data_IF_608105362686
#
_entry.id   IF_608105362686
#
_cell.length_a   1.000
_cell.length_b   1.000
_cell.length_c   1.000
_cell.angle_alpha   90.00
_cell.angle_beta   90.00
_cell.angle_gamma   90.00
#
_symmetry.space_group_name_H-M   'P 1'
#
loop_
_entity.id
_entity.type
_entity.pdbx_description
1 polymer ?
#
# COMPACT_ATOMS: atom_id res chain seq x y z
N UNK A 1 49.47 29.59 -57.89
CA UNK A 1 49.55 29.61 -56.44
C UNK A 1 47.92 29.33 -56.29
N UNK A 2 46.74 29.49 -57.24
CA UNK A 2 45.50 29.87 -57.14
C UNK A 2 44.75 28.52 -57.16
N UNK A 3 45.17 27.32 -57.01
CA UNK A 3 44.32 26.15 -56.63
C UNK A 3 44.52 24.73 -55.60
N UNK A 4 45.18 25.71 -54.75
CA UNK A 4 45.29 25.13 -53.24
C UNK A 4 44.30 26.14 -52.52
N UNK A 5 43.98 27.54 -52.90
CA UNK A 5 43.30 28.63 -51.84
C UNK A 5 41.79 27.68 -52.38
N UNK A 6 41.52 27.74 -53.10
CA UNK A 6 40.33 27.11 -53.24
C UNK A 6 39.44 25.26 -52.85
N UNK A 7 40.65 24.63 -52.70
CA UNK A 7 40.22 23.44 -52.42
C UNK A 7 40.53 23.94 -50.73
N UNK A 8 40.86 24.81 -49.97
CA UNK A 8 41.11 24.92 -48.98
C UNK A 8 39.68 25.51 -48.43
N UNK A 9 39.14 26.54 -49.14
CA UNK A 9 37.97 26.84 -48.95
C UNK A 9 37.03 26.00 -49.17
N UNK A 10 36.64 25.18 -49.70
CA UNK A 10 35.76 24.23 -50.57
C UNK A 10 35.85 23.02 -49.31
N UNK A 11 36.88 22.63 -48.92
CA UNK A 11 36.84 21.60 -47.78
C UNK A 11 36.69 22.47 -45.80
N UNK A 12 37.01 23.55 -46.28
CA UNK A 12 36.25 24.38 -45.01
C UNK A 12 34.85 24.51 -45.03
N UNK A 13 34.26 24.65 -46.06
CA UNK A 13 32.98 25.06 -46.09
C UNK A 13 32.47 23.68 -45.73
N UNK A 14 32.68 23.10 -46.37
CA UNK A 14 32.21 21.78 -46.48
C UNK A 14 32.36 21.09 -45.03
N UNK A 15 33.42 21.39 -44.25
CA UNK A 15 33.56 21.10 -43.06
C UNK A 15 32.70 21.95 -41.93
N UNK A 16 32.45 22.67 -42.46
CA UNK A 16 31.71 24.02 -41.65
C UNK A 16 30.26 23.27 -41.54
N UNK A 17 29.35 22.61 -42.64
CA UNK A 17 28.34 22.31 -42.86
C UNK A 17 28.12 20.89 -42.17
N UNK A 18 29.30 20.04 -42.53
CA UNK A 18 29.18 18.91 -41.60
C UNK A 18 29.04 19.09 -40.17
N UNK A 19 30.00 20.00 -39.45
CA UNK A 19 30.03 20.79 -38.34
C UNK A 19 28.80 20.39 -37.80
N UNK A 20 27.99 21.75 -38.57
CA UNK A 20 26.39 22.56 -38.13
C UNK A 20 25.20 21.29 -37.89
N UNK A 21 25.55 20.69 -38.98
CA UNK A 21 24.58 18.84 -39.06
C UNK A 21 24.61 18.34 -37.51
N UNK A 22 26.22 18.21 -37.62
CA UNK A 22 26.28 17.28 -36.18
C UNK A 22 26.12 17.99 -35.16
N UNK A 23 25.75 19.48 -34.72
CA UNK A 23 25.54 20.23 -33.78
C UNK A 23 24.38 20.51 -33.41
N UNK A 24 23.93 20.22 -34.68
CA UNK A 24 22.18 20.45 -34.80
C UNK A 24 21.72 19.12 -34.39
N UNK A 25 21.61 17.74 -34.77
CA UNK A 25 21.65 16.85 -34.29
C UNK A 25 21.80 16.41 -33.17
N UNK A 26 23.25 16.75 -32.06
CA UNK A 26 23.41 16.46 -30.93
C UNK A 26 22.48 17.78 -30.20
N UNK A 27 21.86 18.18 -30.77
CA UNK A 27 21.00 19.55 -29.82
C UNK A 27 19.60 18.77 -29.93
N UNK A 28 19.57 18.52 -30.84
CA UNK A 28 17.59 17.98 -31.41
C UNK A 28 17.44 16.18 -30.27
N UNK A 29 19.06 15.72 -30.15
CA UNK A 29 18.35 14.07 -29.40
C UNK A 29 18.47 14.84 -27.89
N UNK A 30 19.38 15.98 -27.50
CA UNK A 30 19.55 16.60 -26.09
C UNK A 30 17.96 16.75 -25.46
N UNK A 31 17.55 18.06 -26.21
CA UNK A 31 16.56 18.43 -26.12
C UNK A 31 15.11 16.89 -26.11
N UNK A 32 15.50 16.39 -27.11
CA UNK A 32 14.50 15.36 -27.15
C UNK A 32 14.59 14.34 -25.51
N UNK A 33 15.91 13.98 -25.24
CA UNK A 33 16.56 12.89 -24.66
C UNK A 33 15.77 13.88 -22.79
N UNK A 34 16.24 14.85 -22.65
CA UNK A 34 15.67 15.82 -21.60
C UNK A 34 14.27 16.05 -21.60
N UNK A 35 13.08 15.89 -22.31
CA UNK A 35 11.88 15.73 -22.70
C UNK A 35 11.31 14.43 -21.91
N UNK A 36 11.79 13.24 -23.00
CA UNK A 36 11.28 11.77 -22.74
C UNK A 36 11.87 11.72 -20.99
N UNK A 37 12.87 11.84 -20.46
CA UNK A 37 13.25 11.86 -19.22
C UNK A 37 12.39 12.20 -17.64
N UNK A 38 12.13 13.51 -18.25
CA UNK A 38 11.04 14.54 -17.67
C UNK A 38 9.61 14.99 -18.08
N UNK A 39 8.75 14.50 -19.53
CA UNK A 39 7.69 14.59 -18.99
C UNK A 39 6.99 13.06 -18.74
N UNK A 40 7.47 11.90 -18.70
CA UNK A 40 7.13 10.58 -17.78
C UNK A 40 6.20 10.99 -16.89
N UNK A 41 4.98 11.09 -16.59
CA UNK A 41 4.18 10.96 -15.13
C UNK A 41 4.93 9.80 -14.67
N UNK A 42 5.17 9.69 -13.40
CA UNK A 42 5.24 8.49 -12.95
C UNK A 42 4.42 7.70 -12.30
N UNK A 43 4.67 6.69 -11.54
CA UNK A 43 3.14 5.91 -10.80
C UNK A 43 3.83 5.84 -9.19
N UNK A 44 2.95 5.66 -8.68
CA UNK A 44 3.23 5.84 -7.06
C UNK A 44 3.25 4.29 -6.85
N UNK A 45 4.51 3.74 -5.98
CA UNK A 45 4.67 1.53 -6.08
C UNK A 45 4.59 2.02 -4.58
N UNK A 46 4.14 1.02 -3.66
CA UNK A 46 3.75 0.39 -2.70
C UNK A 46 4.15 -1.15 -2.48
N UNK A 47 4.83 -1.39 -1.25
CA UNK A 47 5.27 -2.60 -0.45
C UNK A 47 4.68 -3.22 0.13
N UNK A 48 4.40 -4.54 0.70
CA UNK A 48 3.88 -5.19 1.22
C UNK A 48 4.21 -4.96 2.64
N UNK A 49 3.58 -4.32 3.94
CA UNK A 49 4.19 -4.03 5.03
C UNK A 49 4.27 -5.43 5.91
N UNK A 50 5.93 -5.88 6.54
CA UNK A 50 6.09 -7.12 7.09
C UNK A 50 5.60 -6.91 8.62
N UNK A 51 4.90 -5.62 9.27
CA UNK A 51 4.50 -5.35 10.64
C UNK A 51 2.83 -4.08 10.53
N UNK A 52 1.99 -4.60 11.68
CA UNK A 52 1.13 -3.81 11.66
C UNK A 52 1.03 -3.36 12.99
N UNK A 53 0.43 -2.32 13.49
CA UNK A 53 0.29 -2.49 14.68
C UNK A 53 -1.63 -2.03 14.81
N UNK A 54 -2.22 -2.89 15.86
CA UNK A 54 -3.44 -2.87 15.88
C UNK A 54 -4.19 -2.85 17.00
N UNK A 55 -5.46 -2.60 17.36
CA UNK A 55 -6.25 -2.10 18.34
C UNK A 55 -7.35 -2.36 17.96
N UNK A 56 -8.48 -2.93 18.95
CA UNK A 56 -9.61 -3.68 18.88
C UNK A 56 -10.27 -3.58 20.22
N UNK A 57 -11.02 -2.69 20.25
CA UNK A 57 -12.13 -2.01 21.14
C UNK A 57 -13.71 -2.09 21.26
N UNK A 58 -14.46 -2.11 21.75
CA UNK A 58 -15.95 -2.10 21.83
C UNK A 58 -16.54 -1.08 21.51
N UNK A 59 -15.02 0.00 20.88
CA UNK A 59 -15.81 1.39 20.49
C UNK A 59 -15.09 1.48 18.76
N UNK A 60 -14.34 0.85 18.73
CA UNK A 60 -13.46 1.21 17.23
C UNK A 60 -12.18 -0.22 17.07
N UNK A 61 -12.39 -0.27 15.55
CA UNK A 61 -11.26 -0.94 15.42
C UNK A 61 -10.54 -0.02 14.37
N UNK A 62 -8.93 -0.54 14.47
CA UNK A 62 -7.85 0.28 13.89
C UNK A 62 -6.74 -0.23 13.85
N UNK A 63 -6.08 0.15 12.71
CA UNK A 63 -4.88 -0.68 12.08
C UNK A 63 -4.12 0.37 11.13
N UNK A 64 -2.79 -0.20 11.74
CA UNK A 64 -1.94 1.02 10.94
C UNK A 64 -0.61 0.46 10.48
N UNK A 65 -0.15 0.86 9.37
CA UNK A 65 0.81 0.33 8.34
C UNK A 65 1.79 1.27 8.16
N UNK A 66 3.45 0.57 8.40
CA UNK A 66 4.57 1.50 7.94
C UNK A 66 4.44 1.37 6.66
N UNK A 67 3.92 2.30 5.51
CA UNK A 67 3.63 2.40 3.98
C UNK A 67 5.25 2.93 3.26
N UNK A 68 5.86 2.32 3.06
CA UNK A 68 6.91 2.91 1.76
C UNK A 68 6.16 3.15 0.43
N UNK A 69 6.26 4.58 0.30
CA UNK A 69 5.42 5.06 -1.37
C UNK A 69 6.56 5.35 -2.38
N UNK A 70 7.27 4.56 -3.24
CA UNK A 70 8.11 5.17 -4.27
C UNK A 70 6.95 5.92 -5.25
N UNK A 71 7.86 7.17 -5.85
CA UNK A 71 7.52 7.89 -7.10
C UNK A 71 8.49 7.47 -8.47
N UNK A 72 7.84 6.61 -8.92
CA UNK A 72 8.92 5.85 -9.88
C UNK A 72 9.44 7.09 -11.06
N UNK A 73 9.01 8.03 -11.43
CA UNK A 73 8.82 9.23 -12.20
C UNK A 73 9.65 10.74 -11.31
N UNK A 74 9.39 11.53 -13.03
CA UNK A 74 10.34 12.46 -12.09
C UNK A 74 9.85 13.64 -11.71
N UNK A 75 8.23 13.66 -12.03
CA UNK A 75 7.10 14.69 -11.64
C UNK A 75 6.77 14.76 -10.00
N UNK A 76 6.71 14.89 -8.98
CA UNK A 76 6.10 14.98 -7.63
C UNK A 76 4.75 14.55 -8.20
N UNK A 77 4.18 13.33 -7.05
CA UNK A 77 2.77 12.93 -7.33
C UNK A 77 2.32 13.06 -6.07
N UNK A 78 0.86 14.16 -6.01
CA UNK A 78 0.28 14.41 -4.72
C UNK A 78 -0.61 13.27 -4.87
N UNK A 79 -0.74 12.97 -3.17
CA UNK A 79 -1.63 12.09 -2.75
C UNK A 79 -3.04 12.75 -1.55
N UNK A 80 -4.16 12.53 -2.07
CA UNK A 80 -5.15 13.08 -1.81
C UNK A 80 -5.42 12.23 -0.61
N UNK A 81 -5.97 11.22 -0.96
CA UNK A 81 -6.70 10.16 -0.39
C UNK A 81 -6.10 8.98 0.12
N UNK A 82 -6.14 8.31 1.35
CA UNK A 82 -5.37 6.68 1.29
C UNK A 82 -6.53 6.09 1.67
N UNK A 83 -6.95 4.64 1.35
CA UNK A 83 -7.89 3.78 2.08
C UNK A 83 -7.73 2.63 2.16
N UNK A 84 -8.17 1.39 2.98
CA UNK A 84 -8.01 -0.06 3.06
C UNK A 84 -9.17 -0.39 2.93
N UNK A 85 -9.23 -1.39 1.66
CA UNK A 85 -10.58 -1.96 1.36
C UNK A 85 -10.25 -4.12 1.78
N UNK A 86 -11.09 -4.78 1.73
CA UNK A 86 -11.15 -5.97 2.06
C UNK A 86 -12.26 -6.96 1.03
N UNK A 87 -11.45 -7.47 -0.34
CA UNK A 87 -12.33 -7.35 -1.42
C UNK A 87 -12.71 -8.32 -1.19
N UNK A 88 -12.55 -9.46 -0.63
CA UNK A 88 -13.21 -11.03 0.19
C UNK A 88 -14.23 -10.84 1.42
N UNK A 89 -14.57 -9.92 1.68
CA UNK A 89 -15.16 -9.63 2.74
C UNK A 89 -16.60 -9.80 1.85
N UNK A 90 -17.72 -10.36 2.58
CA UNK A 90 -19.21 -10.53 2.08
C UNK A 90 -19.51 -8.89 1.90
N UNK A 91 -19.03 -7.84 2.67
CA UNK A 91 -19.39 -6.74 2.98
C UNK A 91 -18.36 -5.71 2.00
N UNK A 92 -18.66 -5.90 0.57
CA UNK A 92 -17.84 -5.18 -0.32
C UNK A 92 -17.91 -3.80 -0.62
N UNK A 93 -18.39 -2.99 0.30
CA UNK A 93 -18.29 -1.77 1.01
C UNK A 93 -17.61 -1.28 1.96
N UNK A 94 -16.81 -2.17 2.60
CA UNK A 94 -16.08 -2.44 3.87
C UNK A 94 -14.90 -1.44 3.76
N UNK A 95 -14.70 -0.67 3.76
CA UNK A 95 -13.97 0.12 3.72
C UNK A 95 -13.28 1.02 4.87
N UNK A 96 -12.09 0.76 5.52
CA UNK A 96 -11.29 1.32 6.61
C UNK A 96 -10.71 2.57 5.70
N UNK A 97 -11.53 4.20 6.15
CA UNK A 97 -10.42 5.13 5.73
C UNK A 97 -9.35 5.44 6.80
N UNK A 98 -8.44 6.36 6.06
CA UNK A 98 -7.17 7.18 6.95
C UNK A 98 -8.14 7.71 7.81
N UNK A 99 -7.27 7.63 8.78
CA UNK A 99 -8.06 8.21 10.16
C UNK A 99 -6.91 9.31 10.73
N UNK A 100 -5.77 8.82 10.21
CA UNK A 100 -4.10 9.42 11.08
C UNK A 100 -3.28 8.98 10.20
N UNK A 101 -1.94 10.00 10.40
CA UNK A 101 -0.84 9.69 10.06
C UNK A 101 -0.06 10.10 11.32
N UNK A 102 0.98 8.87 11.38
CA UNK A 102 1.90 8.81 12.93
C UNK A 102 3.16 8.82 12.68
N UNK A 103 4.28 9.07 13.27
CA UNK A 103 5.64 8.99 13.51
C UNK A 103 6.35 7.73 13.28
N UNK A 104 5.77 6.63 13.85
CA UNK A 104 6.42 5.63 14.36
C UNK A 104 5.13 4.50 14.28
N UNK A 105 5.41 3.16 14.18
CA UNK A 105 4.44 2.26 14.25
C UNK A 105 4.21 1.54 15.52
N UNK A 106 4.71 1.29 16.54
CA UNK A 106 4.52 1.15 17.74
C UNK A 106 3.53 2.36 18.62
N UNK A 107 2.65 2.49 19.34
CA UNK A 107 2.17 4.04 20.07
C UNK A 107 2.93 3.70 21.15
N UNK A 108 3.77 4.91 21.26
CA UNK A 108 4.13 5.27 22.21
C UNK A 108 3.86 6.45 23.11
N UNK A 109 4.51 7.14 24.10
CA UNK A 109 3.80 8.39 24.75
C UNK A 109 4.26 9.56 23.98
N UNK A 110 5.23 9.39 23.20
CA UNK A 110 5.39 10.37 22.34
C UNK A 110 4.99 10.52 20.57
N UNK A 111 4.30 9.38 20.55
CA UNK A 111 3.21 9.03 19.18
C UNK A 111 2.68 10.53 18.49
N UNK A 112 3.24 11.48 17.58
CA UNK A 112 2.40 12.40 17.00
C UNK A 112 1.54 12.25 16.17
N UNK A 113 0.02 12.93 16.93
CA UNK A 113 -0.84 12.74 15.91
C UNK A 113 -0.93 14.07 14.93
N UNK A 114 -0.64 13.34 13.74
CA UNK A 114 -1.57 14.30 12.45
C UNK A 114 -2.77 13.60 11.66
N UNK A 115 -3.39 14.31 11.65
CA UNK A 115 -4.31 14.33 11.02
C UNK A 115 -3.98 14.23 9.61
N UNK A 116 -5.26 13.78 8.39
CA UNK A 116 -5.13 13.22 7.11
C UNK A 116 -4.80 14.51 6.49
N UNK A 117 -3.82 14.64 5.54
CA UNK A 117 -3.33 15.87 4.68
C UNK A 117 -3.03 15.49 3.82
N UNK A 118 -3.11 16.01 2.69
CA UNK A 118 -2.63 15.43 1.10
C UNK A 118 -1.41 15.59 1.60
N UNK A 119 -0.55 15.09 0.54
CA UNK A 119 0.85 15.09 0.68
C UNK A 119 1.09 14.81 -0.42
N UNK A 120 2.98 15.28 -1.41
CA UNK A 120 3.17 14.89 -1.82
C UNK A 120 4.64 14.14 -2.30
N UNK A 121 4.68 13.05 -3.18
CA UNK A 121 5.69 11.96 -2.93
C UNK A 121 6.65 12.79 -3.84
N UNK A 122 7.69 13.23 -4.45
CA UNK A 122 9.46 13.73 -4.72
C UNK A 122 9.49 12.72 -6.26
N UNK A 123 10.08 13.20 -7.05
CA UNK A 123 10.49 12.36 -8.04
C UNK A 123 11.36 11.59 -7.66
N UNK A 124 11.56 10.32 -8.12
CA UNK A 124 12.49 9.43 -8.20
C UNK A 124 12.56 9.23 -6.65
N UNK A 125 11.79 9.80 -5.35
CA UNK A 125 12.21 9.58 -4.18
C UNK A 125 10.75 8.31 -3.26
N UNK A 126 11.50 7.96 -2.29
CA UNK A 126 10.71 7.54 -1.50
C UNK A 126 9.99 7.73 -0.07
N UNK A 127 8.89 8.28 0.18
CA UNK A 127 8.19 8.37 1.30
C UNK A 127 7.75 7.30 2.59
N UNK A 128 8.40 7.08 3.52
CA UNK A 128 7.77 6.01 4.55
C UNK A 128 7.48 6.92 5.60
N UNK A 129 5.57 6.43 5.66
CA UNK A 129 4.21 6.66 6.36
C UNK A 129 3.96 5.53 7.20
N UNK A 130 3.52 6.31 8.66
CA UNK A 130 2.49 5.33 9.40
C UNK A 130 1.76 5.57 9.21
N UNK A 131 0.91 4.89 8.30
CA UNK A 131 -0.80 5.30 7.77
C UNK A 131 -2.03 4.72 8.39
N UNK A 132 -2.61 5.33 9.58
CA UNK A 132 -4.04 4.38 10.50
C UNK A 132 -4.91 4.64 9.75
N UNK A 133 -5.63 3.61 9.63
CA UNK A 133 -6.87 3.18 9.11
C UNK A 133 -7.93 2.97 10.17
N UNK A 134 -9.09 2.85 10.19
CA UNK A 134 -10.06 2.72 11.07
C UNK A 134 -11.07 2.89 11.20
N UNK A 135 -12.22 2.28 12.10
CA UNK A 135 -13.57 2.91 12.09
C UNK A 135 -14.58 2.52 13.01
N UNK A 136 -15.37 3.22 13.47
CA UNK A 136 -16.38 3.23 14.81
C UNK A 136 -16.67 1.71 14.59
N UNK A 137 -16.66 0.97 16.14
CA UNK A 137 -17.60 -0.63 16.21
C UNK A 137 -18.92 -0.43 16.05
N UNK A 138 -19.84 -0.72 15.20
CA UNK A 138 -19.40 -2.41 14.52
C UNK A 138 -19.24 -2.49 13.54
N UNK A 139 -19.00 -1.34 12.53
CA UNK A 139 -18.62 -1.17 11.14
C UNK A 139 -17.46 -2.35 11.06
N UNK A 140 -16.18 -2.41 11.80
CA UNK A 140 -15.23 -3.36 11.45
C UNK A 140 -15.01 -4.09 12.57
N UNK A 141 -15.07 -5.83 12.27
CA UNK A 141 -14.64 -6.55 13.46
C UNK A 141 -13.81 -7.30 13.21
N UNK A 142 -13.03 -7.62 13.03
CA UNK A 142 -11.83 -8.21 12.69
C UNK A 142 -12.15 -9.90 13.29
N UNK A 143 -12.14 -10.70 12.48
CA UNK A 143 -12.02 -12.63 12.97
C UNK A 143 -10.88 -13.07 12.91
N UNK A 144 -10.77 -13.69 13.72
CA UNK A 144 -9.19 -14.71 13.76
C UNK A 144 -8.83 -15.16 13.01
N UNK A 145 -8.58 -14.84 11.34
CA UNK A 145 -8.26 -14.87 9.88
C UNK A 145 -7.58 -14.27 9.26
N UNK A 146 -6.85 -14.61 8.48
CA UNK A 146 -6.08 -13.92 7.04
C UNK A 146 -7.22 -13.16 6.23
N UNK A 147 -6.70 -11.66 6.08
CA UNK A 147 -7.60 -11.18 4.75
C UNK A 147 -6.91 -10.73 3.97
N UNK A 148 -7.04 -11.25 2.65
CA UNK A 148 -6.61 -10.30 2.22
C UNK A 148 -6.92 -8.83 1.44
N UNK A 149 -6.29 -8.02 1.83
CA UNK A 149 -6.55 -6.37 1.72
C UNK A 149 -5.80 -5.66 0.72
N UNK A 150 -6.38 -4.47 -0.25
CA UNK A 150 -5.88 -3.57 -0.78
C UNK A 150 -6.19 -2.44 -0.23
N UNK A 151 -4.44 -1.99 -0.17
CA UNK A 151 -4.67 0.32 -0.08
C UNK A 151 -4.76 0.44 -1.47
N UNK A 152 -5.44 1.19 -1.25
CA UNK A 152 -5.71 2.27 -2.83
C UNK A 152 -5.31 3.72 -1.61
N UNK A 153 -4.82 4.30 -3.14
CA UNK A 153 -5.23 5.93 -3.01
C UNK A 153 -5.78 6.54 -4.28
N UNK A 154 -6.40 7.82 -3.32
CA UNK A 154 -7.06 8.98 -4.68
C UNK A 154 -5.63 9.47 -4.99
N UNK A 155 -4.73 9.87 -6.16
CA UNK A 155 -3.87 10.60 -7.11
C UNK A 155 -4.24 11.80 -7.02
N UNK A 156 -3.57 13.15 -7.12
CA UNK A 156 -3.90 14.74 -7.33
C UNK A 156 -3.93 14.52 -9.27
N UNK A 157 -2.76 13.94 -9.18
CA UNK A 157 -2.89 13.83 -10.80
C UNK A 157 -4.09 12.99 -11.64
N UNK A 158 -4.04 13.18 -13.24
CA UNK A 158 -4.70 12.32 -13.82
C UNK A 158 -4.07 11.88 -15.05
N UNK A 159 -3.68 10.93 -15.11
CA UNK A 159 -3.20 10.04 -16.50
C UNK A 159 -4.18 10.49 -17.31
N UNK A 160 -3.25 10.98 -18.60
CA UNK A 160 -3.90 11.05 -20.14
C UNK A 160 -5.00 10.35 -20.34
N UNK A 161 -4.90 8.83 -20.15
CA UNK A 161 -5.74 8.05 -20.47
C UNK A 161 -7.45 8.33 -19.50
N UNK A 162 -7.00 9.07 -18.27
CA UNK A 162 -8.07 9.13 -17.79
C UNK A 162 -8.84 10.99 -18.19
N UNK A 163 -7.58 11.87 -18.82
CA UNK A 163 -8.36 12.98 -19.45
C UNK A 163 -8.99 12.78 -20.53
N UNK A 164 -8.36 11.80 -21.34
CA UNK A 164 -9.01 11.87 -22.74
C UNK A 164 -10.70 11.18 -22.46
N UNK A 165 -10.72 10.13 -21.34
CA UNK A 165 -11.82 9.17 -21.43
C UNK A 165 -12.82 10.08 -20.07
N UNK A 166 -12.51 11.53 -20.07
CA UNK A 166 -13.67 12.27 -18.71
C UNK A 166 -13.94 11.44 -17.78
N UNK A 167 -13.22 10.61 -17.62
CA UNK A 167 -13.34 9.54 -16.20
C UNK A 167 -13.19 10.31 -14.45
N UNK A 168 -13.74 10.10 -13.59
CA UNK A 168 -13.43 10.47 -12.55
C UNK A 168 -12.47 10.25 -11.50
N UNK A 169 -11.90 11.46 -11.34
CA UNK A 169 -10.86 10.43 -10.61
C UNK A 169 -10.99 9.33 -9.65
N UNK A 170 -10.33 8.11 -10.12
CA UNK A 170 -10.88 6.73 -9.69
C UNK A 170 -9.41 6.33 -8.76
N UNK A 171 -9.33 5.55 -7.58
CA UNK A 171 -8.99 5.14 -6.37
C UNK A 171 -7.57 4.19 -7.45
N UNK A 172 -6.27 4.23 -7.23
CA UNK A 172 -5.53 3.46 -7.52
C UNK A 172 -5.30 2.23 -6.38
N UNK A 173 -5.01 1.34 -6.89
CA UNK A 173 -4.37 -0.01 -6.10
C UNK A 173 -2.75 -0.04 -5.88
N UNK A 174 -2.69 0.89 -4.80
CA UNK A 174 -1.01 0.72 -3.91
C UNK A 174 -0.44 -0.70 -4.22
N UNK A 175 -1.31 -1.44 -3.15
CA UNK A 175 -0.44 -2.56 -2.78
C UNK A 175 -1.35 -3.91 -2.27
N UNK A 176 -1.54 -4.76 -2.85
CA UNK A 176 -2.41 -6.25 -2.37
C UNK A 176 -1.64 -6.65 -1.61
N UNK A 177 -2.17 -7.67 -0.74
CA UNK A 177 -1.45 -8.11 0.32
C UNK A 177 -2.11 -8.81 1.83
N UNK A 178 -1.99 -10.35 2.04
CA UNK A 178 -2.61 -10.80 3.11
C UNK A 178 -2.43 -9.95 4.50
N UNK A 179 -3.01 -9.68 5.09
CA UNK A 179 -2.89 -8.87 6.68
C UNK A 179 -3.76 -10.28 7.60
N UNK A 180 -2.00 -10.97 8.47
CA UNK A 180 -3.12 -12.16 9.78
C UNK A 180 -2.66 -11.42 10.69
N UNK A 181 -4.58 -11.18 10.79
CA UNK A 181 -5.47 -10.77 11.86
C UNK A 181 -4.90 -12.00 13.02
N UNK A 182 -5.05 -13.33 13.04
CA UNK A 182 -5.43 -13.88 13.50
C UNK A 182 -3.80 -13.82 14.78
N UNK A 183 -2.89 -13.05 14.16
CA UNK A 183 -1.88 -12.82 15.17
C UNK A 183 -1.85 -11.50 16.22
N UNK A 184 -3.09 -11.05 16.14
CA UNK A 184 -3.73 -10.18 17.29
C UNK A 184 -3.78 -11.19 18.59
N UNK A 185 -2.97 -10.94 19.51
CA UNK A 185 -2.61 -12.19 20.40
C UNK A 185 -3.55 -10.94 21.64
N UNK A 186 -3.33 -9.51 21.92
CA UNK A 186 -3.90 -8.64 22.80
C UNK A 186 -5.02 -7.27 21.89
N UNK A 187 -5.88 -7.98 21.73
CA UNK A 187 -6.73 -7.00 20.95
C UNK A 187 -7.23 -5.78 21.90
N UNK A 188 -7.19 -5.22 22.89
CA UNK A 188 -7.52 -4.32 23.61
C UNK A 188 -5.84 -3.56 23.87
N UNK A 189 -5.19 -4.23 23.77
CA UNK A 189 -3.59 -3.54 23.97
C UNK A 189 -3.85 -2.65 22.51
N UNK A 190 -3.16 -1.67 22.22
CA UNK A 190 -2.70 -1.15 21.14
C UNK A 190 -1.08 -1.00 20.88
N UNK A 191 -0.89 -2.55 20.20
CA UNK A 191 0.56 -2.53 20.14
C UNK A 191 1.45 -3.18 18.52
N UNK A 192 2.40 -3.29 17.93
CA UNK A 192 2.60 -3.97 17.23
C UNK A 192 2.58 -5.55 17.23
N UNK A 193 2.29 -5.92 16.05
CA UNK A 193 2.48 -7.45 15.10
C UNK A 193 3.00 -7.67 13.96
N UNK A 194 3.54 -9.06 13.90
CA UNK A 194 4.21 -9.21 12.73
C UNK A 194 2.67 -9.57 11.29
N UNK A 195 3.36 -9.40 10.45
CA UNK A 195 2.56 -9.65 8.99
C UNK A 195 3.00 -10.88 8.29
N UNK A 196 3.93 -11.61 9.12
CA UNK A 196 4.67 -12.64 8.43
C UNK A 196 3.58 -13.96 8.55
N UNK A 197 3.14 -14.93 7.77
CA UNK A 197 2.27 -16.42 7.98
C UNK A 197 3.50 -16.66 9.22
N UNK A 198 2.32 -17.32 10.28
CA UNK A 198 2.83 -18.21 11.18
C UNK A 198 2.98 -19.46 11.06
N UNK A 199 4.18 -20.07 10.94
CA UNK A 199 4.08 -21.33 10.85
C UNK A 199 3.56 -22.44 11.69
N UNK A 200 3.36 -22.96 11.52
CA UNK A 200 2.50 -23.91 12.51
C UNK A 200 3.32 -25.27 12.95
N UNK A 201 3.38 -25.16 13.97
CA UNK A 201 4.46 -26.51 14.04
C UNK A 201 3.53 -27.56 14.24
N UNK A 202 4.45 -28.88 14.67
CA UNK A 202 3.27 -30.07 15.24
C UNK A 202 3.42 -29.76 16.46
N UNK A 203 3.51 -29.10 17.55
CA UNK A 203 3.34 -28.86 19.00
C UNK A 203 2.13 -27.95 18.69
N UNK A 204 2.47 -27.01 17.96
CA UNK A 204 0.57 -25.94 18.11
C UNK A 204 -0.03 -27.00 17.62
N UNK A 205 -0.01 -27.74 16.14
CA UNK A 205 -0.72 -28.73 16.07
C UNK A 205 -1.35 -29.71 17.26
N UNK A 206 -0.75 -30.20 17.57
CA UNK A 206 -0.93 -31.36 18.97
C UNK A 206 -1.85 -30.68 20.12
N UNK A 207 -1.33 -29.24 20.37
CA UNK A 207 -2.25 -28.71 21.28
C UNK A 207 -3.94 -28.33 20.65
N UNK A 208 -3.92 -27.51 19.51
CA UNK A 208 -4.71 -27.46 18.73
C UNK A 208 -5.84 -28.77 19.02
N UNK A 209 -5.42 -30.17 18.40
CA UNK A 209 -6.16 -31.45 18.46
C UNK A 209 -6.74 -31.87 19.78
N UNK A 210 -5.32 -31.76 21.04
CA UNK A 210 -5.77 -32.18 22.56
C UNK A 210 -7.48 -30.97 22.91
N UNK A 211 -6.69 -29.32 22.61
CA UNK A 211 -8.35 -28.55 22.91
C UNK A 211 -9.27 -29.23 22.37
N UNK A 212 -9.63 -29.12 20.98
CA UNK A 212 -10.42 -29.51 20.33
C UNK A 212 -11.56 -31.04 20.70
N UNK A 213 -10.53 -31.87 21.35
CA UNK A 213 -10.56 -33.64 22.01
C UNK A 213 -11.88 -32.38 23.59
N UNK A 214 -11.15 -31.54 24.41
CA UNK A 214 -11.89 -31.16 25.51
C UNK A 214 -12.82 -30.50 25.12
N UNK A 215 -13.22 -30.02 24.58
CA UNK A 215 -14.48 -29.28 23.67
C UNK A 215 -15.10 -30.25 23.75
N UNK A 216 -14.95 -31.30 22.76
CA UNK A 216 -15.91 -32.04 22.32
C UNK A 216 -16.76 -32.75 23.45
N UNK A 217 -16.05 -32.96 24.52
CA UNK A 217 -15.98 -33.97 25.74
C UNK A 217 -16.91 -32.89 26.18
N UNK A 218 -16.95 -31.34 26.16
CA UNK A 218 -17.69 -30.64 27.60
C UNK A 218 -18.81 -30.28 26.64
N UNK A 219 -18.96 -30.65 25.25
CA UNK A 219 -20.47 -30.25 24.67
C UNK A 219 -21.28 -31.63 25.11
N UNK A 220 -20.74 -32.40 24.65
CA UNK A 220 -21.17 -34.02 24.80
C UNK A 220 -21.71 -33.71 26.22
N UNK A 221 -21.42 -33.85 27.18
CA UNK A 221 -21.38 -33.86 28.77
C UNK A 221 -22.58 -32.50 28.79
N UNK A 222 -22.67 -31.05 28.09
CA UNK A 222 -23.82 -30.40 28.45
C UNK A 222 -24.86 -30.52 27.65
N UNK A 223 -24.52 -31.64 26.50
CA UNK A 223 -26.09 -32.22 25.65
C UNK A 223 -26.65 -33.29 26.81
N UNK A 224 -25.62 -34.34 27.27
CA UNK A 224 -26.74 -35.45 28.24
C UNK A 224 -27.22 -34.89 29.24
N UNK A 225 -26.59 -33.46 29.76
CA UNK A 225 -27.52 -32.69 30.55
C UNK A 225 -28.56 -32.18 30.08
N UNK A 226 -28.91 -31.70 29.34
CA UNK A 226 -30.33 -31.12 28.43
C UNK A 226 -31.33 -32.44 28.40
N UNK A 227 -31.05 -33.53 28.47
CA UNK A 227 -31.96 -34.95 27.92
C UNK A 227 -32.69 -34.60 29.56
N UNK A 228 -34.07 -34.24 29.27
CA UNK A 228 -34.64 -34.40 30.86
C UNK A 228 -35.33 -35.86 31.04
N UNK A 229 -35.06 -36.03 32.36
CA UNK A 229 -35.37 -37.44 32.69
C UNK A 229 -36.66 -38.44 32.73
N UNK A 230 -36.69 -39.19 31.72
CA UNK A 230 -38.27 -39.88 31.50
C UNK A 230 -38.99 -39.94 32.83
N UNK A 231 -40.07 -39.44 32.82
CA UNK A 231 -41.17 -39.31 33.97
C UNK A 231 -41.46 -40.64 33.93
N UNK A 232 -41.14 -41.56 34.60
CA UNK A 232 -41.44 -42.86 35.09
C UNK A 232 -42.52 -43.25 35.17
N UNK A 233 -44.00 -43.49 34.88
CA UNK A 233 -44.84 -43.86 35.06
C UNK A 233 -45.24 -45.49 35.42
#
# INVERSE_FOLDING_TARGET
>A
MTPLILAAEQQSSASFTAAAFVAACALVFTVASFWWINAHQGDLKAWKPHSFAACVTSSMARIRFPLVLYNTGAKPIVVLDVRLRFPDEPRPELVLPWTSTRDRLRPEKEDALRLPACFAVAGRTAEQLFIEFGAPYPTFVPEARDYKVVIEAKLGHRKLRHRVLRRRVEWESLVVFTLCVAQIAYPKSYIAYSNSPRDITEEDRRKAEAALGDLRTMLQVSLARRVPKPESE
#
